data_IF_626922174796
#
_entry.id   IF_626922174796
#
_cell.length_a   1.000
_cell.length_b   1.000
_cell.length_c   1.000
_cell.angle_alpha   90.00
_cell.angle_beta   90.00
_cell.angle_gamma   90.00
#
_symmetry.space_group_name_H-M   'P 1'
#
loop_
_entity.id
_entity.type
_entity.pdbx_description
1 polymer ?
#
# COMPACT_ATOMS: atom_id res chain seq x y z
N UNK A 1 15.63 47.80 74.33
CA UNK A 1 15.79 47.41 72.95
C UNK A 1 14.59 47.13 72.77
N UNK A 2 13.94 47.67 71.84
CA UNK A 2 13.07 47.42 70.84
C UNK A 2 12.03 48.20 70.15
N UNK A 3 12.95 49.04 69.04
CA UNK A 3 12.44 50.28 67.60
C UNK A 3 11.83 49.60 67.13
N UNK A 4 10.45 48.99 66.99
CA UNK A 4 9.84 48.30 66.39
C UNK A 4 9.23 50.02 65.36
N UNK A 5 9.86 50.47 64.31
CA UNK A 5 9.58 51.30 63.38
C UNK A 5 8.05 50.45 62.59
N UNK A 6 7.05 51.68 61.99
CA UNK A 6 5.94 51.02 61.45
C UNK A 6 6.18 50.42 60.54
N UNK A 7 5.51 49.70 59.99
CA UNK A 7 6.20 48.86 58.41
C UNK A 7 5.70 49.91 57.64
N UNK A 8 6.63 50.06 56.33
CA UNK A 8 6.17 50.95 55.16
C UNK A 8 5.46 49.74 54.51
N UNK A 9 4.18 50.58 54.62
CA UNK A 9 2.73 49.82 53.78
C UNK A 9 2.59 50.07 52.34
N UNK A 10 3.73 51.02 51.97
CA UNK A 10 3.64 51.37 50.18
C UNK A 10 4.61 50.56 49.55
N UNK A 11 5.67 50.40 50.59
CA UNK A 11 7.16 49.52 50.44
C UNK A 11 6.17 48.37 50.03
N UNK A 12 5.58 47.46 50.92
CA UNK A 12 5.16 46.62 51.10
C UNK A 12 4.14 45.92 49.76
N UNK A 13 3.17 46.95 49.48
CA UNK A 13 1.91 46.85 48.31
C UNK A 13 2.63 46.99 47.14
N UNK A 14 4.05 47.45 46.97
CA UNK A 14 4.65 48.15 45.52
C UNK A 14 5.59 46.18 45.22
N UNK A 15 5.96 45.33 46.69
CA UNK A 15 6.47 44.42 46.49
C UNK A 15 5.48 43.20 46.39
N UNK A 16 4.34 43.49 46.38
CA UNK A 16 3.26 42.35 46.43
C UNK A 16 2.36 42.74 44.70
N UNK A 17 2.75 43.56 44.12
CA UNK A 17 2.39 43.85 43.15
C UNK A 17 3.30 43.69 41.95
N UNK A 18 4.70 43.81 42.10
CA UNK A 18 5.87 42.84 41.63
C UNK A 18 5.96 41.22 41.53
N UNK A 19 5.50 40.65 42.44
CA UNK A 19 5.36 39.22 43.00
C UNK A 19 4.44 38.82 42.03
N UNK A 20 3.03 39.33 42.07
CA UNK A 20 2.17 39.18 41.44
C UNK A 20 2.43 39.76 39.78
N UNK A 21 2.66 40.32 39.62
CA UNK A 21 3.65 40.50 38.09
C UNK A 21 4.24 39.53 37.90
N UNK A 22 5.35 38.99 38.13
CA UNK A 22 5.97 37.81 38.24
C UNK A 22 5.34 36.78 38.34
N UNK A 23 4.71 36.34 39.38
CA UNK A 23 3.55 35.07 38.62
C UNK A 23 2.54 35.11 37.93
N UNK A 24 1.70 36.15 37.55
CA UNK A 24 1.23 36.07 36.53
C UNK A 24 2.25 35.57 34.84
N UNK A 25 3.59 36.23 34.81
CA UNK A 25 4.39 36.24 33.61
C UNK A 25 4.82 34.61 33.51
N UNK A 26 5.67 34.29 34.95
CA UNK A 26 5.62 33.20 35.02
C UNK A 26 4.61 31.83 34.75
N UNK A 27 3.45 32.34 35.76
CA UNK A 27 2.05 31.45 34.38
C UNK A 27 1.90 31.43 33.22
N UNK A 28 1.90 32.70 32.27
CA UNK A 28 2.21 32.71 30.87
C UNK A 28 3.01 31.63 30.56
N UNK A 29 4.14 31.96 31.00
CA UNK A 29 5.14 31.10 30.34
C UNK A 29 4.71 29.54 30.38
N UNK A 30 4.20 29.11 31.40
CA UNK A 30 4.27 27.83 31.41
C UNK A 30 3.55 26.93 30.94
N UNK A 31 2.10 28.29 30.58
CA UNK A 31 0.89 27.63 29.44
C UNK A 31 1.40 27.88 28.28
N UNK A 32 2.47 28.42 27.96
CA UNK A 32 2.70 28.73 26.64
C UNK A 32 3.76 27.34 26.30
N UNK A 33 4.55 26.94 27.20
CA UNK A 33 5.35 26.00 27.38
C UNK A 33 4.56 24.43 27.34
N UNK A 34 3.33 24.63 27.86
CA UNK A 34 2.13 23.70 27.74
C UNK A 34 1.40 23.93 26.74
N UNK A 35 0.91 24.61 25.70
CA UNK A 35 0.47 24.47 24.43
C UNK A 35 1.30 24.23 23.56
N UNK A 36 2.61 24.29 23.34
CA UNK A 36 4.11 23.77 22.50
C UNK A 36 4.30 22.43 23.03
N UNK A 37 4.38 22.19 23.89
CA UNK A 37 4.46 20.97 24.53
C UNK A 37 3.36 19.61 23.74
N UNK A 38 1.97 19.73 24.06
CA UNK A 38 0.79 19.67 23.29
C UNK A 38 0.51 19.64 21.88
N UNK A 39 1.29 20.71 21.19
CA UNK A 39 1.04 20.74 20.23
C UNK A 39 1.87 19.74 19.65
N UNK A 40 3.20 19.69 19.73
CA UNK A 40 4.44 18.64 19.43
C UNK A 40 3.77 17.45 19.81
N UNK A 41 3.45 16.96 20.95
CA UNK A 41 3.09 16.09 20.68
C UNK A 41 1.61 15.50 19.83
N UNK A 42 0.65 16.05 19.56
CA UNK A 42 -0.78 16.02 18.72
C UNK A 42 0.23 15.41 17.15
N UNK A 43 1.59 16.54 16.96
CA UNK A 43 2.29 16.31 15.59
C UNK A 43 2.68 15.10 15.39
N UNK A 44 3.39 14.52 16.64
CA UNK A 44 4.13 13.31 17.16
C UNK A 44 3.14 12.12 17.22
N UNK A 45 2.01 12.22 17.63
CA UNK A 45 0.93 11.36 17.43
C UNK A 45 0.58 10.90 15.86
N UNK A 46 0.19 11.69 15.52
CA UNK A 46 0.08 11.96 13.60
C UNK A 46 0.72 11.75 12.73
N UNK A 47 2.37 11.39 13.47
CA UNK A 47 2.97 11.13 12.23
C UNK A 47 3.34 9.91 12.51
N UNK A 48 3.02 9.39 13.91
CA UNK A 48 3.22 8.00 14.40
C UNK A 48 2.11 7.33 13.66
N UNK A 49 0.64 7.82 13.41
CA UNK A 49 -0.34 7.27 12.91
C UNK A 49 -0.97 7.31 11.49
N UNK A 50 0.28 8.31 10.68
CA UNK A 50 0.04 7.86 9.16
C UNK A 50 1.55 6.91 8.97
N UNK A 51 2.58 6.58 9.71
CA UNK A 51 3.49 5.68 9.40
C UNK A 51 2.71 4.38 9.85
N UNK A 52 2.14 4.29 11.16
CA UNK A 52 0.64 3.05 11.06
C UNK A 52 0.59 2.65 9.61
N UNK A 53 -0.84 3.67 9.13
CA UNK A 53 -1.36 3.64 8.32
C UNK A 53 -0.12 2.71 7.07
N UNK A 54 0.73 3.79 6.55
CA UNK A 54 1.19 3.09 5.71
C UNK A 54 1.93 1.92 5.59
N UNK A 55 2.12 1.15 6.44
CA UNK A 55 2.94 0.21 6.95
C UNK A 55 2.28 -1.62 7.69
N UNK A 56 0.71 -0.51 7.63
CA UNK A 56 -0.55 -1.55 7.94
C UNK A 56 -0.53 -2.64 6.55
N UNK A 57 -0.54 -3.72 6.46
CA UNK A 57 -1.01 -4.89 5.69
C UNK A 57 -2.61 -3.98 5.14
N UNK A 58 -2.56 -3.86 3.55
CA UNK A 58 -4.22 -4.05 3.39
C UNK A 58 -5.20 -5.08 2.75
N UNK A 59 -6.41 -4.59 2.91
CA UNK A 59 -7.32 -5.58 2.42
C UNK A 59 -7.64 -5.70 1.44
N UNK A 60 -8.16 -6.07 0.80
CA UNK A 60 -8.65 -7.04 -0.66
C UNK A 60 -9.01 -5.72 -1.22
N UNK A 61 -10.51 -4.84 -0.78
CA UNK A 61 -10.39 -3.85 -1.70
C UNK A 61 -9.68 -2.93 -1.37
N UNK A 62 -8.51 -2.50 -0.40
CA UNK A 62 -7.54 -1.48 -0.31
C UNK A 62 -6.83 -2.06 -1.42
N UNK A 63 -5.81 -2.91 -1.45
CA UNK A 63 -5.17 -3.13 -2.80
C UNK A 63 -5.73 -3.08 -3.91
N UNK A 64 -6.64 -3.53 -4.48
CA UNK A 64 -7.16 -4.08 -6.00
C UNK A 64 -7.49 -1.71 -5.93
N UNK A 65 -7.94 -0.86 -5.26
CA UNK A 65 -7.82 0.00 -5.71
C UNK A 65 -6.45 0.82 -5.00
N UNK A 66 -5.12 0.76 -4.44
CA UNK A 66 -4.23 1.01 -4.59
C UNK A 66 -3.14 0.15 -6.21
N UNK A 67 -3.27 -0.57 -6.47
CA UNK A 67 -3.15 -1.06 -7.59
C UNK A 67 -3.71 -0.64 -8.48
N UNK A 68 -4.77 0.16 -8.90
CA UNK A 68 -5.30 0.99 -10.04
C UNK A 68 -4.52 2.22 -9.67
N UNK A 69 -4.76 2.70 -8.72
CA UNK A 69 -3.47 4.39 -8.29
C UNK A 69 -2.32 4.14 -9.02
N UNK A 70 -1.81 3.14 -8.25
CA UNK A 70 -0.50 3.23 -8.26
C UNK A 70 0.68 2.85 -9.44
N UNK A 71 -0.44 1.50 -10.41
CA UNK A 71 -0.10 0.92 -11.57
C UNK A 71 -0.54 1.47 -12.80
N UNK A 72 -2.09 1.75 -12.55
CA UNK A 72 -2.80 2.06 -14.03
C UNK A 72 -1.92 3.15 -14.58
N UNK A 73 -0.97 3.89 -14.28
CA UNK A 73 -0.32 5.27 -15.16
C UNK A 73 0.49 4.62 -16.00
N UNK A 74 0.63 3.45 -16.81
CA UNK A 74 1.34 2.52 -17.43
C UNK A 74 1.56 2.89 -19.11
N UNK A 75 2.85 3.73 -19.32
CA UNK A 75 3.14 4.52 -20.08
C UNK A 75 3.55 3.89 -21.64
N UNK A 76 3.51 3.23 -22.31
CA UNK A 76 4.34 3.41 -23.64
C UNK A 76 5.08 4.06 -24.07
N UNK A 77 6.07 3.92 -24.62
CA UNK A 77 7.48 4.58 -25.14
C UNK A 77 6.96 4.95 -26.58
N UNK A 78 7.85 5.88 -26.79
CA UNK A 78 7.15 6.04 -28.63
C UNK A 78 7.87 5.13 -29.16
N UNK A 79 7.60 4.58 -30.71
CA UNK A 79 8.13 3.21 -31.32
C UNK A 79 9.50 3.94 -31.56
N UNK A 80 9.64 4.82 -31.95
CA UNK A 80 11.24 5.20 -32.05
C UNK A 80 12.01 4.94 -31.32
N UNK A 81 12.02 4.83 -30.38
CA UNK A 81 12.53 4.69 -28.79
C UNK A 81 12.92 3.36 -27.92
N UNK A 82 11.86 2.61 -28.72
CA UNK A 82 11.42 1.22 -28.28
C UNK A 82 11.96 -0.12 -29.03
N UNK A 83 12.25 -0.93 -28.42
CA UNK A 83 13.30 -2.06 -29.24
C UNK A 83 13.08 -2.62 -30.33
N UNK A 84 14.16 -2.81 -31.03
CA UNK A 84 13.32 -2.93 -32.32
C UNK A 84 14.13 -4.23 -32.62
N UNK A 85 12.87 -5.55 -32.45
CA UNK A 85 13.26 -6.80 -32.65
C UNK A 85 12.48 -7.34 -33.98
N UNK A 86 13.43 -8.05 -34.96
CA UNK A 86 12.56 -8.81 -35.76
C UNK A 86 12.03 -9.98 -35.11
N UNK A 87 11.11 -10.09 -35.15
CA UNK A 87 10.15 -11.05 -34.89
C UNK A 87 10.06 -11.87 -35.89
N UNK A 88 10.61 -13.20 -36.21
CA UNK A 88 11.19 -14.30 -36.88
C UNK A 88 9.07 -14.58 -37.08
N UNK A 89 9.33 -15.26 -38.35
CA UNK A 89 8.22 -15.79 -39.05
C UNK A 89 7.79 -16.96 -38.07
N UNK A 90 6.46 -17.10 -37.76
CA UNK A 90 5.65 -17.96 -36.62
C UNK A 90 5.56 -19.88 -37.27
N UNK A 91 6.73 -19.54 -38.18
CA UNK A 91 6.92 -21.32 -38.64
C UNK A 91 6.85 -21.94 -37.75
N UNK A 92 6.06 -23.36 -37.96
CA UNK A 92 6.24 -24.38 -37.08
C UNK A 92 4.84 -24.18 -36.19
N UNK A 93 4.75 -22.81 -35.70
CA UNK A 93 3.79 -22.46 -34.62
C UNK A 93 2.24 -22.71 -34.80
N UNK A 94 1.46 -23.17 -34.03
CA UNK A 94 -0.15 -23.33 -33.93
C UNK A 94 -0.39 -21.35 -34.19
N UNK A 95 -0.84 -20.44 -35.49
CA UNK A 95 -1.57 -19.40 -35.17
C UNK A 95 -3.17 -19.60 -35.85
N UNK A 96 -4.05 -18.76 -34.83
CA UNK A 96 -5.21 -18.82 -34.65
C UNK A 96 -5.58 -17.83 -36.36
N UNK A 97 -6.42 -18.64 -36.81
CA UNK A 97 -6.94 -17.84 -38.24
C UNK A 97 -7.46 -16.67 -37.81
N UNK A 98 -8.39 -16.79 -37.44
CA UNK A 98 -9.59 -15.90 -36.28
C UNK A 98 -9.34 -15.18 -35.17
N UNK A 99 -9.50 -14.11 -34.79
CA UNK A 99 -9.37 -13.72 -33.20
C UNK A 99 -11.02 -13.54 -33.02
N UNK A 100 -11.69 -14.13 -32.52
CA UNK A 100 -13.12 -14.18 -31.95
C UNK A 100 -13.37 -12.58 -30.36
N UNK A 101 -14.34 -12.27 -30.84
CA UNK A 101 -14.79 -11.27 -29.75
C UNK A 101 -15.22 -12.04 -28.77
N UNK A 102 -15.05 -12.14 -27.04
CA UNK A 102 -15.37 -12.62 -26.20
C UNK A 102 -16.72 -12.26 -25.59
N UNK A 103 -17.52 -11.74 -26.24
CA UNK A 103 -18.88 -11.16 -25.79
C UNK A 103 -18.81 -11.22 -24.27
N UNK A 104 -19.46 -12.33 -23.58
CA UNK A 104 -19.60 -12.27 -22.35
C UNK A 104 -18.31 -11.86 -21.16
N UNK A 105 -17.36 -11.58 -21.55
CA UNK A 105 -15.95 -11.27 -20.83
C UNK A 105 -15.66 -10.61 -20.06
N UNK A 106 -16.60 -9.50 -19.91
CA UNK A 106 -17.32 -8.67 -18.90
C UNK A 106 -17.96 -8.92 -18.02
N UNK A 107 -19.23 -9.92 -18.21
CA UNK A 107 -19.62 -10.79 -17.21
C UNK A 107 -19.49 -11.73 -16.65
N UNK A 108 -18.56 -12.54 -17.02
CA UNK A 108 -17.69 -13.67 -16.45
C UNK A 108 -16.87 -12.65 -15.14
N UNK A 109 -15.91 -12.00 -16.04
CA UNK A 109 -15.17 -11.10 -14.94
C UNK A 109 -15.63 -10.72 -13.82
N UNK A 110 -16.94 -10.12 -14.07
CA UNK A 110 -17.46 -9.06 -12.82
C UNK A 110 -18.35 -10.39 -11.78
N UNK A 111 -18.85 -11.91 -12.46
CA UNK A 111 -19.10 -12.98 -11.87
C UNK A 111 -17.93 -13.16 -10.68
N UNK A 112 -16.83 -13.38 -11.60
CA UNK A 112 -15.55 -14.30 -10.67
C UNK A 112 -15.03 -13.37 -9.64
N UNK A 113 -15.03 -11.69 -9.70
CA UNK A 113 -14.64 -10.37 -8.85
C UNK A 113 -15.49 -10.31 -8.10
N UNK A 114 -16.99 -10.48 -7.86
CA UNK A 114 -18.06 -10.86 -7.12
C UNK A 114 -18.00 -11.74 -6.59
N UNK A 115 -17.57 -13.22 -6.59
CA UNK A 115 -17.41 -13.96 -5.82
C UNK A 115 -15.98 -13.98 -5.04
N UNK A 116 -14.83 -13.44 -5.41
CA UNK A 116 -14.04 -13.38 -5.07
C UNK A 116 -13.94 -12.29 -3.48
N UNK A 117 -14.99 -11.43 -4.16
CA UNK A 117 -15.03 -10.34 -3.02
C UNK A 117 -16.18 -10.71 -1.62
N UNK A 118 -16.84 -11.93 -1.82
CA UNK A 118 -17.08 -12.64 -0.51
C UNK A 118 -16.30 -13.45 0.04
N UNK A 119 -15.58 -14.15 -0.55
CA UNK A 119 -14.16 -14.17 0.57
C UNK A 119 -12.95 -13.56 1.11
N UNK A 120 -13.26 -12.79 0.54
CA UNK A 120 -11.81 -12.16 1.00
C UNK A 120 -12.51 -10.39 1.25
N UNK A 121 -13.75 -9.99 1.13
CA UNK A 121 -13.93 -8.97 1.58
C UNK A 121 -15.40 -8.91 1.98
N UNK A 122 -15.66 -9.94 3.11
CA UNK A 122 -17.30 -10.06 3.91
C UNK A 122 -17.79 -9.07 4.51
N UNK A 123 -18.78 -8.42 4.53
CA UNK A 123 -19.20 -7.03 5.09
C UNK A 123 -19.39 -7.36 6.76
N UNK A 124 -19.23 -8.30 7.18
CA UNK A 124 -19.52 -8.89 8.91
C UNK A 124 -18.50 -8.96 9.46
N UNK A 125 -16.70 -8.80 9.29
CA UNK A 125 -16.17 -8.48 10.08
C UNK A 125 -14.73 -7.89 9.21
N UNK A 126 -14.30 -6.92 10.26
CA UNK A 126 -13.35 -5.91 9.71
C UNK A 126 -12.62 -6.80 8.68
N UNK A 127 -12.51 -6.57 7.24
CA UNK A 127 -12.03 -7.22 6.54
C UNK A 127 -11.02 -7.46 6.78
N UNK A 128 -10.05 -8.55 6.35
CA UNK A 128 -8.84 -9.14 6.81
C UNK A 128 -8.00 -8.65 6.25
N UNK A 129 -6.53 -7.92 6.61
CA UNK A 129 -5.62 -7.11 6.64
C UNK A 129 -4.38 -8.09 6.10
N UNK A 130 -4.28 -9.05 5.15
CA UNK A 130 -4.14 -9.83 4.74
C UNK A 130 -2.76 -10.13 3.49
N UNK A 131 -2.64 -8.42 2.49
CA UNK A 131 -2.43 -8.08 1.54
C UNK A 131 -0.94 -6.70 1.89
N UNK A 132 -0.37 -6.63 0.78
CA UNK A 132 0.75 -6.25 1.25
C UNK A 132 0.60 -4.64 1.73
N UNK A 133 1.38 -4.54 2.52
CA UNK A 133 1.68 -2.24 2.42
C UNK A 133 1.16 -1.72 1.36
N UNK A 134 0.67 -0.31 1.97
CA UNK A 134 0.58 0.84 1.01
C UNK A 134 1.54 1.15 0.56
N UNK A 135 2.66 0.91 1.73
CA UNK A 135 4.11 1.81 1.20
C UNK A 135 4.59 1.24 0.26
N UNK A 136 4.39 -0.27 -0.02
CA UNK A 136 5.09 -0.99 -0.76
C UNK A 136 4.37 -0.76 -2.48
N UNK A 137 3.23 -1.29 -2.27
CA UNK A 137 3.04 -0.85 -3.78
C UNK A 137 3.29 0.70 -4.29
N UNK A 138 2.77 1.68 -3.16
CA UNK A 138 3.59 3.13 -3.75
C UNK A 138 4.92 3.20 -4.06
N UNK A 139 5.73 3.09 -3.33
CA UNK A 139 7.05 2.67 -3.80
C UNK A 139 6.87 2.03 -5.20
N UNK A 140 6.75 0.74 -5.44
CA UNK A 140 7.14 0.13 -6.59
C UNK A 140 6.15 1.14 -7.94
N UNK A 141 4.60 1.50 -7.80
CA UNK A 141 4.07 2.65 -8.34
C UNK A 141 5.15 3.71 -9.08
N UNK A 142 5.62 4.16 -8.11
CA UNK A 142 6.59 5.47 -8.56
C UNK A 142 8.28 4.75 -9.15
N UNK A 143 8.51 3.34 -8.82
CA UNK A 143 9.16 2.96 -9.74
C UNK A 143 9.16 2.61 -11.29
N UNK A 144 8.13 1.98 -11.55
CA UNK A 144 7.89 1.83 -12.74
C UNK A 144 6.95 3.08 -13.57
N UNK A 145 7.19 4.23 -12.75
CA UNK A 145 6.43 5.81 -12.72
C UNK A 145 7.05 6.40 -14.01
N UNK A 146 8.70 6.22 -13.33
CA UNK A 146 9.61 7.22 -13.27
C UNK A 146 9.93 7.50 -14.89
N UNK A 147 9.77 6.09 -15.80
CA UNK A 147 10.01 5.88 -17.58
C UNK A 147 8.67 5.10 -17.96
N UNK A 148 8.93 5.37 -19.50
CA UNK A 148 8.05 4.95 -20.33
C UNK A 148 8.42 3.12 -20.38
N UNK A 149 7.51 2.56 -20.76
CA UNK A 149 8.16 0.98 -21.32
C UNK A 149 8.54 1.33 -22.65
N UNK A 150 9.64 1.10 -22.55
CA UNK A 150 10.52 0.88 -24.23
C UNK A 150 10.68 -0.37 -24.34
N UNK A 151 11.05 -1.60 -23.33
CA UNK A 151 11.49 -2.82 -24.13
C UNK A 151 10.81 -4.06 -23.48
N UNK A 152 10.74 -5.20 -24.28
CA UNK A 152 10.18 -6.39 -23.45
C UNK A 152 10.76 -6.49 -22.16
N UNK A 153 11.55 -6.38 -21.53
CA UNK A 153 12.65 -5.94 -20.17
C UNK A 153 11.41 -5.86 -19.12
N UNK A 154 11.38 -4.60 -19.56
CA UNK A 154 10.84 -3.29 -18.99
C UNK A 154 9.22 -3.65 -18.48
N UNK A 155 8.52 -4.37 -19.69
CA UNK A 155 7.18 -5.27 -19.86
C UNK A 155 6.84 -6.34 -18.67
N UNK A 156 7.95 -7.02 -19.29
CA UNK A 156 8.02 -8.27 -18.08
C UNK A 156 8.67 -7.56 -16.67
N UNK A 157 9.22 -6.87 -16.56
CA UNK A 157 9.49 -6.49 -14.73
C UNK A 157 7.71 -5.91 -14.56
N UNK A 158 7.26 -5.17 -15.48
CA UNK A 158 6.08 -4.76 -15.25
C UNK A 158 5.15 -5.82 -14.69
N UNK A 159 5.05 -6.61 -15.75
CA UNK A 159 3.94 -7.63 -15.63
C UNK A 159 4.66 -8.56 -14.15
N UNK A 160 5.76 -8.84 -13.54
CA UNK A 160 5.60 -9.59 -13.01
C UNK A 160 5.72 -9.49 -11.26
N UNK A 161 6.27 -8.09 -11.27
CA UNK A 161 5.81 -7.09 -9.86
C UNK A 161 4.87 -6.38 -9.59
N UNK A 162 4.19 -5.54 -10.44
CA UNK A 162 2.89 -5.06 -10.96
C UNK A 162 1.66 -5.60 -10.70
N UNK A 163 1.51 -7.09 -11.04
CA UNK A 163 0.42 -8.02 -11.68
C UNK A 163 0.63 -9.27 -10.99
N UNK A 164 1.61 -10.04 -11.39
CA UNK A 164 1.52 -11.37 -11.09
C UNK A 164 2.02 -11.45 -10.12
N UNK A 165 3.04 -10.92 -9.06
CA UNK A 165 2.90 -10.92 -7.67
C UNK A 165 1.86 -11.07 -6.56
N UNK A 166 1.14 -9.76 -7.00
CA UNK A 166 -0.42 -9.50 -6.15
C UNK A 166 -1.45 -10.45 -6.81
N UNK A 167 -1.62 -11.17 -8.18
CA UNK A 167 -2.65 -11.99 -8.08
C UNK A 167 -1.99 -13.35 -8.25
N UNK A 168 -0.76 -13.99 -7.37
CA UNK A 168 -0.61 -15.03 -6.68
C UNK A 168 -0.84 -14.70 -5.38
N UNK A 169 -0.39 -13.77 -4.49
CA UNK A 169 -1.14 -13.88 -3.00
C UNK A 169 -2.69 -13.86 -2.78
N UNK A 170 -2.97 -13.27 -3.48
CA UNK A 170 -4.81 -13.41 -4.11
C UNK A 170 -5.42 -14.64 -3.93
N UNK A 171 -4.72 -15.57 -5.05
CA UNK A 171 -4.71 -17.18 -5.23
C UNK A 171 -4.53 -17.84 -3.44
N UNK A 172 -3.02 -17.35 -3.40
CA UNK A 172 -2.50 -17.98 -1.96
C UNK A 172 -3.57 -17.78 -0.95
N UNK A 173 -4.03 -16.50 -0.74
CA UNK A 173 -5.31 -16.84 0.40
C UNK A 173 -6.39 -17.29 0.07
N UNK A 174 -6.74 -17.17 -1.11
CA UNK A 174 -8.32 -18.14 -1.52
C UNK A 174 -7.75 -19.58 -1.31
N UNK A 175 -6.63 -19.82 -1.51
CA UNK A 175 -6.11 -21.44 -1.26
C UNK A 175 -6.38 -21.46 0.19
N UNK A 176 -6.23 -20.58 1.05
CA UNK A 176 -6.02 -21.16 2.32
C UNK A 176 -8.05 -21.22 3.14
N UNK A 177 -8.94 -21.17 2.10
CA UNK A 177 -10.47 -21.17 2.45
C UNK A 177 -11.02 -22.50 1.20
N UNK A 178 -11.40 -23.37 1.99
CA UNK A 178 -11.63 -24.83 1.33
C UNK A 178 -12.66 -24.66 0.36
N UNK A 179 -13.87 -23.43 0.69
CA UNK A 179 -15.16 -23.28 -0.39
C UNK A 179 -14.81 -22.52 -1.32
N UNK A 180 -13.73 -21.14 -1.31
CA UNK A 180 -13.00 -20.81 -2.45
C UNK A 180 -12.62 -22.04 -3.51
N UNK A 181 -11.65 -22.81 -2.58
CA UNK A 181 -10.78 -24.11 -3.64
C UNK A 181 -11.80 -24.74 -4.09
N UNK A 182 -12.72 -25.11 -3.58
CA UNK A 182 -13.79 -25.63 -4.29
C UNK A 182 -14.68 -24.77 -5.61
N UNK A 183 -14.76 -24.21 -5.13
CA UNK A 183 -15.21 -23.18 -5.96
C UNK A 183 -14.64 -22.50 -7.25
N UNK A 184 -13.29 -22.68 -6.68
CA UNK A 184 -12.14 -22.05 -8.42
C UNK A 184 -11.82 -23.12 -8.77
N UNK A 185 -11.93 -24.21 -8.19
CA UNK A 185 -11.19 -25.50 -8.52
C UNK A 185 -9.64 -25.44 -8.12
N UNK A 186 -8.92 -24.91 -7.21
CA UNK A 186 -8.00 -24.38 -6.50
C UNK A 186 -7.05 -25.32 -6.32
N UNK A 187 -6.07 -25.07 -7.23
CA UNK A 187 -5.18 -26.23 -6.37
C UNK A 187 -4.24 -25.85 -4.87
N UNK A 188 -3.15 -26.17 -4.41
CA UNK A 188 -2.46 -25.94 -3.52
C UNK A 188 -1.93 -24.35 -3.26
N UNK A 189 -0.96 -24.21 -4.61
CA UNK A 189 -0.16 -23.18 -5.23
C UNK A 189 -0.67 -23.15 -6.52
N UNK A 190 -0.18 -21.71 -7.07
CA UNK A 190 -0.16 -21.25 -8.79
C UNK A 190 1.33 -20.77 -8.35
N UNK A 191 2.02 -20.88 -9.54
CA UNK A 191 3.23 -20.17 -10.41
C UNK A 191 2.92 -19.90 -11.91
N UNK A 192 3.60 -18.62 -11.92
CA UNK A 192 3.98 -18.25 -13.25
C UNK A 192 5.04 -18.59 -13.76
N UNK A 193 4.78 -18.99 -14.89
CA UNK A 193 6.28 -19.50 -15.89
C UNK A 193 6.69 -18.98 -17.32
N UNK A 194 7.63 -18.54 -17.70
CA UNK A 194 7.99 -18.04 -18.74
C UNK A 194 8.32 -18.94 -19.84
N UNK A 195 8.83 -20.30 -19.51
CA UNK A 195 9.78 -21.21 -20.26
C UNK A 195 8.54 -22.94 -20.37
N UNK A 196 8.62 -23.23 -21.70
CA UNK A 196 7.55 -24.59 -21.72
C UNK A 196 8.15 -25.59 -20.64
N UNK A 197 9.24 -25.51 -20.68
CA UNK A 197 9.63 -26.91 -20.03
C UNK A 197 9.68 -26.77 -18.22
N UNK A 198 8.82 -26.13 -18.19
CA UNK A 198 8.30 -25.68 -16.60
C UNK A 198 7.07 -26.85 -16.41
N UNK A 199 6.57 -27.08 -17.53
CA UNK A 199 5.84 -28.31 -17.37
C UNK A 199 6.14 -29.77 -17.38
N UNK A 200 7.71 -29.95 -18.01
CA UNK A 200 8.14 -31.18 -18.07
C UNK A 200 8.24 -31.67 -16.65
N UNK A 201 7.37 -32.67 -15.88
CA UNK A 201 7.78 -33.77 -14.99
C UNK A 201 9.01 -33.71 -14.87
N UNK A 202 9.50 -33.19 -13.70
CA UNK A 202 10.82 -33.47 -12.31
C UNK A 202 10.80 -34.68 -12.64
N UNK A 203 11.52 -35.62 -13.03
CA UNK A 203 11.13 -36.98 -12.66
C UNK A 203 12.11 -37.16 -10.83
N UNK A 204 11.27 -37.69 -10.08
CA UNK A 204 11.59 -36.81 -8.73
C UNK A 204 12.98 -38.43 -8.63
N UNK A 205 14.20 -37.74 -8.24
CA UNK A 205 14.80 -38.77 -8.34
C UNK A 205 14.46 -39.55 -6.94
N UNK A 206 14.54 -40.66 -6.94
CA UNK A 206 14.71 -41.07 -5.81
C UNK A 206 16.31 -41.77 -5.63
N UNK A 207 16.40 -40.47 -4.31
CA UNK A 207 18.24 -41.16 -3.27
C UNK A 207 17.55 -40.56 -1.72
#
# INVERSE_FOLDING_TARGET
>A
MDNSSPPDYKALFFRAEEERQREAELRKQAEERQRQAEEHQRQAEQERDKGREQTRQTTFAELIRFCHVYFSPLRAESPSRSTTGKIPAPTGKRCPLQLLHWSNCVAEQQKVYLSVCTYLAPSEQSAARLFSPRLELERLGRRFSKRAISSKQDLESYERFAVEDYIHDIIEELCKIPAAREEFHLGHRIRFDNHANALDAVDADQS
#
